data_IF_728669231551
#
_entry.id   IF_728669231551
#
_cell.length_a   1.000
_cell.length_b   1.000
_cell.length_c   1.000
_cell.angle_alpha   90.00
_cell.angle_beta   90.00
_cell.angle_gamma   90.00
#
_symmetry.space_group_name_H-M   'P 1'
#
loop_
_entity.id
_entity.type
_entity.pdbx_description
1 polymer ?
#
# COMPACT_ATOMS: atom_id res chain seq x y z
N UNK A 1 -9.72 7.46 -29.87
CA UNK A 1 -9.38 8.43 -28.50
C UNK A 1 -9.75 8.12 -27.66
N UNK A 2 -9.25 7.00 -26.43
CA UNK A 2 -9.81 6.92 -25.25
C UNK A 2 -9.17 7.30 -24.51
N UNK A 3 -10.16 8.48 -23.85
CA UNK A 3 -9.82 9.39 -22.78
C UNK A 3 -9.24 8.16 -21.52
N UNK A 4 -7.73 8.71 -20.65
CA UNK A 4 -7.38 8.12 -19.95
C UNK A 4 -8.24 7.85 -18.45
N UNK A 5 -8.32 6.85 -17.81
CA UNK A 5 -9.58 6.66 -16.71
C UNK A 5 -8.97 7.47 -15.94
N UNK A 6 -9.53 9.26 -15.80
CA UNK A 6 -9.26 9.69 -14.37
C UNK A 6 -10.29 8.59 -13.23
N UNK A 7 -9.56 7.77 -12.42
CA UNK A 7 -9.59 7.14 -11.45
C UNK A 7 -9.34 8.19 -10.62
N UNK A 8 -10.69 9.03 -10.19
CA UNK A 8 -10.54 9.60 -8.98
C UNK A 8 -10.40 8.35 -7.62
N UNK A 9 -9.59 8.29 -6.95
CA UNK A 9 -9.22 7.20 -5.83
C UNK A 9 -10.17 7.63 -4.87
N UNK A 10 -11.83 7.28 -4.64
CA UNK A 10 -11.92 7.26 -3.72
C UNK A 10 -11.89 6.46 -2.76
N UNK A 11 -11.24 7.16 -1.44
CA UNK A 11 -10.65 6.62 -0.32
C UNK A 11 -11.95 6.07 0.57
N UNK A 12 -13.10 5.25 0.21
CA UNK A 12 -14.33 5.30 0.75
C UNK A 12 -13.57 4.00 1.86
N UNK A 13 -12.48 3.55 2.13
CA UNK A 13 -12.39 2.21 3.07
C UNK A 13 -11.17 2.75 4.10
N UNK A 14 -10.99 3.16 5.29
CA UNK A 14 -9.76 3.67 5.73
C UNK A 14 -8.78 1.54 6.05
N UNK A 15 -9.52 0.65 5.45
CA UNK A 15 -8.97 -0.70 5.86
C UNK A 15 -8.21 -1.31 4.01
N UNK A 16 -7.17 -1.45 5.21
CA UNK A 16 -6.25 -2.36 3.38
C UNK A 16 -6.03 -3.66 4.21
N UNK A 17 -6.10 -4.69 2.95
CA UNK A 17 -6.28 -6.41 3.41
C UNK A 17 -5.48 -6.43 2.60
N UNK A 18 -3.80 -7.53 2.73
CA UNK A 18 -2.71 -8.15 2.45
C UNK A 18 -2.67 -9.70 1.88
N UNK A 19 -2.28 -9.85 0.30
CA UNK A 19 -2.60 -10.71 -0.49
C UNK A 19 -1.36 -11.01 -0.73
N UNK A 20 -1.12 -12.61 -0.17
CA UNK A 20 0.33 -13.24 -0.61
C UNK A 20 1.29 -12.53 0.20
N UNK A 21 2.78 -12.99 -0.10
CA UNK A 21 3.88 -12.57 0.19
C UNK A 21 4.11 -12.61 1.80
N UNK A 22 5.11 -12.25 3.19
CA UNK A 22 5.49 -12.13 3.94
C UNK A 22 4.45 -11.79 5.15
N UNK A 23 3.85 -11.10 4.60
CA UNK A 23 2.15 -10.32 5.32
C UNK A 23 0.92 -10.40 5.02
N UNK A 24 0.70 -12.06 4.24
CA UNK A 24 -0.43 -12.21 3.76
C UNK A 24 -1.61 -12.56 4.86
N UNK A 25 -2.80 -12.25 4.46
CA UNK A 25 -4.14 -11.99 5.43
C UNK A 25 -4.15 -11.06 6.76
N UNK A 26 -2.60 -10.32 6.62
CA UNK A 26 -2.57 -9.19 7.10
C UNK A 26 -3.90 -7.93 7.12
N UNK A 27 -4.57 -7.23 7.91
CA UNK A 27 -5.02 -6.25 7.71
C UNK A 27 -4.16 -4.54 8.59
N UNK A 28 -4.78 -4.03 7.78
CA UNK A 28 -4.36 -2.36 8.61
C UNK A 28 -5.26 -1.20 8.64
N UNK A 29 -5.04 -0.42 9.27
CA UNK A 29 -5.71 0.63 9.08
C UNK A 29 -4.94 1.27 7.90
N UNK A 30 -5.14 2.13 6.74
CA UNK A 30 -4.83 3.03 5.59
C UNK A 30 -3.64 3.43 5.89
N UNK A 31 -3.82 4.20 6.86
CA UNK A 31 -2.71 5.26 7.69
C UNK A 31 -1.79 4.74 8.43
N UNK A 32 -2.10 3.88 8.72
CA UNK A 32 -0.80 2.76 9.50
C UNK A 32 -0.39 2.07 8.68
N UNK A 33 -1.05 1.87 7.62
CA UNK A 33 0.03 1.15 6.20
C UNK A 33 1.07 2.12 5.50
N UNK A 34 0.60 2.81 5.43
CA UNK A 34 1.36 4.60 4.63
C UNK A 34 2.46 4.84 5.81
N UNK A 35 2.12 4.85 7.02
CA UNK A 35 3.41 4.81 8.10
C UNK A 35 4.46 3.62 7.77
N UNK A 36 4.03 2.40 7.72
CA UNK A 36 4.77 1.11 8.23
C UNK A 36 5.96 1.10 6.51
N UNK A 37 4.75 1.97 5.72
CA UNK A 37 5.89 1.79 3.85
C UNK A 37 6.58 2.96 4.17
N UNK A 38 6.70 4.05 4.51
CA UNK A 38 7.13 5.62 5.39
C UNK A 38 8.51 5.18 5.73
N UNK A 39 8.72 4.43 7.07
CA UNK A 39 9.41 4.09 7.88
C UNK A 39 10.43 2.56 7.64
N UNK A 40 9.92 1.42 6.47
CA UNK A 40 10.49 0.78 6.05
C UNK A 40 11.65 1.81 4.76
N UNK A 41 11.30 2.62 4.07
CA UNK A 41 11.93 3.85 3.01
C UNK A 41 13.17 4.56 3.92
N UNK A 42 12.73 4.60 5.05
CA UNK A 42 13.61 5.95 6.42
C UNK A 42 14.94 5.35 6.55
N UNK A 43 14.33 4.09 6.92
CA UNK A 43 15.43 2.85 7.26
C UNK A 43 15.99 1.96 6.60
N UNK A 44 15.79 2.08 5.03
CA UNK A 44 16.33 1.74 3.95
C UNK A 44 16.38 0.72 4.04
N UNK A 45 15.54 -0.37 4.67
CA UNK A 45 15.45 -2.11 4.77
C UNK A 45 15.16 -2.61 3.54
N UNK A 46 15.72 -3.23 3.07
CA UNK A 46 16.71 -3.93 1.85
C UNK A 46 14.88 -4.75 1.49
N UNK A 47 14.68 -4.94 0.49
CA UNK A 47 13.09 -5.09 -0.41
C UNK A 47 12.79 -6.82 0.43
N UNK A 48 13.48 -7.32 0.08
CA UNK A 48 13.83 -9.12 1.15
C UNK A 48 13.72 -8.84 2.27
N UNK A 49 13.84 -7.87 3.18
CA UNK A 49 13.90 -7.94 4.38
C UNK A 49 12.22 -7.61 4.60
N UNK A 50 12.00 -8.33 6.41
CA UNK A 50 10.56 -8.47 6.49
C UNK A 50 10.30 -6.64 6.98
N UNK A 51 10.86 -5.65 7.40
CA UNK A 51 10.72 -4.45 7.52
C UNK A 51 10.81 -3.60 6.00
N UNK A 52 11.62 -4.40 5.43
CA UNK A 52 11.49 -3.65 3.58
C UNK A 52 10.33 -4.33 2.91
N UNK A 53 9.11 -5.09 3.23
CA UNK A 53 8.32 -5.91 2.33
C UNK A 53 7.04 -5.11 2.42
N UNK A 54 6.84 -4.46 2.81
CA UNK A 54 5.94 -3.88 2.92
C UNK A 54 5.62 -2.58 2.24
N UNK A 55 6.88 -2.41 1.34
CA UNK A 55 7.32 -2.04 0.00
C UNK A 55 6.83 -2.17 -1.46
N UNK A 56 6.68 -3.58 -0.84
CA UNK A 56 6.60 -4.50 -2.40
C UNK A 56 4.56 -5.45 -2.49
N UNK A 57 4.42 -4.08 -1.72
CA UNK A 57 2.57 -4.60 -1.37
C UNK A 57 2.05 -3.38 -3.05
N UNK A 58 1.69 -4.04 -3.96
CA UNK A 58 0.39 -3.17 -4.85
C UNK A 58 -0.82 -2.73 -4.05
N UNK A 59 -1.54 -1.50 -4.48
CA UNK A 59 -2.80 -1.52 -4.64
C UNK A 59 -3.79 -2.17 -5.86
N UNK A 60 -4.76 -2.92 -5.74
CA UNK A 60 -5.62 -3.11 -6.69
C UNK A 60 -6.91 -2.31 -6.64
N UNK A 61 -7.88 -3.02 -7.50
CA UNK A 61 -9.38 -2.88 -7.81
C UNK A 61 -10.34 -3.81 -6.73
N UNK A 62 -9.64 -4.73 -6.70
CA UNK A 62 -10.26 -5.80 -5.51
C UNK A 62 -10.14 -5.15 -4.07
N UNK A 63 -11.93 -5.67 -3.23
CA UNK A 63 -12.18 -5.02 -2.01
C UNK A 63 -12.42 -6.99 -1.13
N UNK A 64 -12.07 -6.57 -0.37
CA UNK A 64 -12.68 -7.97 0.69
C UNK A 64 -13.23 -7.66 1.92
N UNK A 65 -14.24 -8.19 2.84
CA UNK A 65 -14.91 -8.37 4.04
C UNK A 65 -13.95 -8.80 4.92
N UNK A 66 -13.75 -7.75 5.92
CA UNK A 66 -12.99 -8.77 7.02
C UNK A 66 -13.60 -10.05 7.24
N UNK A 67 -12.90 -10.88 8.26
CA UNK A 67 -13.56 -12.42 8.78
C UNK A 67 -14.45 -11.85 10.26
N UNK A 68 -14.31 -10.62 10.47
CA UNK A 68 -14.47 -9.83 11.84
C UNK A 68 -16.00 -9.39 11.04
N UNK A 69 -16.95 -9.50 11.05
CA UNK A 69 -17.92 -8.78 10.43
C UNK A 69 -18.07 -7.33 10.72
N UNK A 70 -18.22 -7.09 12.65
CA UNK A 70 -18.01 -6.39 13.01
C UNK A 70 -17.32 -4.71 12.54
N UNK A 71 -16.06 -5.43 12.16
CA UNK A 71 -15.27 -4.74 11.44
C UNK A 71 -15.79 -4.00 10.51
N UNK A 72 -15.83 -4.84 9.55
CA UNK A 72 -16.46 -4.67 8.04
C UNK A 72 -18.00 -3.68 8.36
N UNK A 73 -18.80 -3.42 9.10
CA UNK A 73 -20.02 -2.97 9.08
C UNK A 73 -19.39 -1.92 9.90
N UNK A 74 -18.29 -1.21 10.13
CA UNK A 74 -17.77 -0.32 11.02
C UNK A 74 -17.41 0.51 10.15
N UNK A 75 -16.09 0.11 9.29
CA UNK A 75 -15.32 0.41 8.72
C UNK A 75 -14.99 0.33 7.52
N UNK A 76 -16.19 -0.47 7.03
CA UNK A 76 -16.52 -0.88 5.20
C UNK A 76 -15.59 -2.17 4.98
N UNK A 77 -15.54 -2.66 3.55
CA UNK A 77 -14.50 -3.40 2.88
C UNK A 77 -13.09 -2.95 3.20
N UNK A 78 -12.16 -3.60 3.33
CA UNK A 78 -10.82 -3.25 3.06
C UNK A 78 -10.34 -3.34 1.10
N UNK A 79 -9.64 -2.40 0.89
CA UNK A 79 -8.64 -2.70 -0.37
C UNK A 79 -7.90 -3.55 -0.36
N UNK A 80 -7.65 -4.51 -0.76
CA UNK A 80 -6.62 -5.54 -1.66
C UNK A 80 -5.66 -4.85 -1.71
N UNK A 81 -4.46 -5.41 -1.55
CA UNK A 81 -3.21 -5.24 -1.58
C UNK A 81 -2.13 -5.82 -2.01
N UNK A 82 -1.90 -6.75 -3.32
CA UNK A 82 -1.19 -8.17 -3.52
C UNK A 82 0.40 -7.46 -3.45
N UNK A 83 0.97 -8.84 -3.41
CA UNK A 83 2.41 -9.02 -2.88
C UNK A 83 3.10 -8.54 -4.68
N UNK A 84 4.00 -8.13 -4.75
CA UNK A 84 4.48 -8.07 -5.37
C UNK A 84 6.15 -8.60 -5.25
N UNK A 85 6.88 -9.45 -6.11
CA UNK A 85 8.05 -10.11 -5.17
C UNK A 85 9.71 -8.82 -5.62
N UNK A 86 10.45 -8.73 -4.98
CA UNK A 86 11.57 -7.57 -5.16
C UNK A 86 12.33 -7.97 -6.41
N UNK A 87 11.96 -9.06 -6.95
CA UNK A 87 12.80 -9.43 -8.50
C UNK A 87 11.85 -8.77 -9.06
N UNK A 88 10.68 -8.44 -9.11
CA UNK A 88 9.56 -7.92 -10.23
C UNK A 88 9.59 -6.44 -10.14
N UNK A 89 9.96 -6.14 -8.91
CA UNK A 89 10.27 -4.42 -8.27
C UNK A 89 11.57 -3.93 -9.17
N UNK A 90 12.54 -4.87 -8.83
CA UNK A 90 13.61 -4.70 -9.62
C UNK A 90 13.42 -4.43 -11.22
N UNK A 91 12.72 -5.34 -11.76
CA UNK A 91 12.55 -5.09 -13.47
C UNK A 91 11.92 -3.93 -13.63
N UNK A 92 10.84 -3.69 -13.08
CA UNK A 92 10.03 -2.41 -13.12
C UNK A 92 11.34 -0.74 -13.00
N UNK A 93 12.15 -1.11 -11.71
CA UNK A 93 12.86 0.08 -12.26
C UNK A 93 12.83 0.93 -10.65
N UNK A 94 11.34 0.75 -10.51
CA UNK A 94 11.13 2.25 -9.05
C UNK A 94 9.86 1.48 -8.17
N UNK A 95 10.16 1.76 -6.67
CA UNK A 95 8.78 1.42 -5.96
C UNK A 95 7.50 2.51 -6.70
N UNK A 96 6.23 1.79 -6.13
CA UNK A 96 5.05 2.41 -5.97
C UNK A 96 5.10 3.05 -5.64
N UNK A 97 4.34 4.23 -5.51
CA UNK A 97 4.39 5.47 -4.07
C UNK A 97 2.69 5.57 -4.46
N UNK A 98 2.07 5.30 -3.88
CA UNK A 98 0.89 6.18 -3.55
C UNK A 98 0.51 7.62 -3.28
N UNK A 99 -0.46 8.21 -3.77
CA UNK A 99 -0.34 10.03 -3.73
C UNK A 99 0.10 10.49 -2.55
N UNK A 100 -0.64 9.99 -1.65
CA UNK A 100 -0.41 10.42 -0.19
C UNK A 100 1.42 10.39 0.01
N UNK A 101 1.94 9.13 -0.55
CA UNK A 101 3.63 8.84 0.01
C UNK A 101 4.52 10.13 -0.67
N UNK A 102 3.64 10.53 -2.41
CA UNK A 102 4.56 11.31 -3.16
C UNK A 102 4.09 12.40 -2.27
N UNK A 103 3.33 13.29 -2.01
CA UNK A 103 3.25 14.56 -1.56
C UNK A 103 4.26 14.58 -0.29
N UNK A 104 3.94 13.77 0.79
CA UNK A 104 5.26 13.63 2.30
C UNK A 104 6.66 13.52 1.36
N UNK A 105 7.00 12.72 0.57
CA UNK A 105 8.34 13.14 0.23
C UNK A 105 8.71 13.86 -0.63
N UNK A 106 7.98 14.86 -1.73
CA UNK A 106 8.11 15.98 -2.18
C UNK A 106 8.10 17.47 -0.66
N UNK A 107 7.90 17.19 0.05
CA UNK A 107 7.75 18.26 1.06
C UNK A 107 9.23 18.16 2.16
N UNK A 108 9.49 16.74 2.08
CA UNK A 108 11.22 16.25 2.53
C UNK A 108 12.12 16.77 2.17
N UNK A 109 11.90 17.06 0.74
CA UNK A 109 13.27 17.19 -0.48
C UNK A 109 13.13 18.80 -0.10
N UNK A 110 12.34 19.86 0.38
CA UNK A 110 12.09 20.63 0.17
C UNK A 110 12.83 21.45 1.08
N UNK A 111 12.54 21.02 2.39
CA UNK A 111 13.16 20.94 4.31
C UNK A 111 14.82 20.89 4.51
N UNK A 112 15.44 20.00 3.17
CA UNK A 112 17.03 19.55 3.53
C UNK A 112 17.69 20.44 2.59
#
# INVERSE_FOLDING_TARGET
MTTPPTHLIDPATPLVALEGGPKHRRWFFYTDWLTARRASRLHRYPLNHPCGSERCYLPTDRHTDNPDELITQRHGQARVWTWVTPEQWQRWGREYLTPEERISDATERTTR
#
